data_IF_004877463564
#
_entry.id   IF_004877463564
#
_cell.length_a   1.000
_cell.length_b   1.000
_cell.length_c   1.000
_cell.angle_alpha   90.00
_cell.angle_beta   90.00
_cell.angle_gamma   90.00
#
_symmetry.space_group_name_H-M   'P 1'
#
loop_
_entity.id
_entity.type
_entity.pdbx_description
1 polymer ?
#
# COMPACT_ATOMS: atom_id res chain seq x y z
N UNK A 1 -20.33 -6.92 -20.11
CA UNK A 1 -21.25 -7.07 -19.01
C UNK A 1 -22.74 -6.43 -19.49
N UNK A 2 -23.43 -6.96 -19.05
CA UNK A 2 -24.98 -6.30 -19.01
C UNK A 2 -25.61 -6.55 -17.95
N UNK A 3 -26.29 -5.66 -17.40
CA UNK A 3 -27.74 -5.46 -16.35
C UNK A 3 -28.94 -6.92 -16.14
N UNK A 4 -29.44 -6.30 -14.78
CA UNK A 4 -30.44 -7.76 -14.83
C UNK A 4 -31.54 -7.29 -15.97
N UNK A 5 -31.51 -5.91 -16.26
CA UNK A 5 -32.02 -5.68 -17.75
C UNK A 5 -31.94 -6.31 -19.04
N UNK A 6 -30.82 -6.57 -19.48
CA UNK A 6 -30.51 -7.05 -20.39
C UNK A 6 -29.91 -5.60 -20.91
N UNK A 7 -29.36 -4.53 -20.60
CA UNK A 7 -28.95 -3.59 -21.05
C UNK A 7 -27.23 -3.54 -20.63
N UNK A 8 -26.42 -3.61 -22.17
CA UNK A 8 -24.95 -3.51 -21.78
C UNK A 8 -23.96 -2.17 -20.64
N UNK A 9 -23.84 -2.33 -19.41
CA UNK A 9 -23.40 -1.69 -18.66
C UNK A 9 -21.65 -1.22 -19.35
N UNK A 10 -21.50 -2.71 -19.34
CA UNK A 10 -19.40 -2.42 -20.35
C UNK A 10 -19.21 -3.57 -21.83
N UNK A 11 -18.76 -2.60 -22.59
CA UNK A 11 -18.67 -3.44 -23.78
C UNK A 11 -17.63 -4.26 -23.77
N UNK A 12 -18.14 -4.89 -24.71
CA UNK A 12 -16.84 -6.14 -24.92
C UNK A 12 -15.85 -6.19 -24.59
N UNK A 13 -15.03 -4.95 -25.39
CA UNK A 13 -13.16 -5.01 -24.97
C UNK A 13 -12.72 -4.48 -24.13
N UNK A 14 -13.25 -4.72 -22.76
CA UNK A 14 -12.26 -4.60 -21.51
C UNK A 14 -11.95 -6.06 -21.76
N UNK A 15 -10.35 -5.98 -21.23
CA UNK A 15 -9.79 -7.22 -21.25
C UNK A 15 -9.73 -7.52 -19.84
N UNK A 16 -10.36 -7.23 -18.37
CA UNK A 16 -10.37 -7.64 -17.10
C UNK A 16 -11.47 -6.94 -16.39
N UNK A 17 -12.18 -7.35 -15.57
CA UNK A 17 -13.13 -6.49 -15.09
C UNK A 17 -13.34 -7.13 -13.74
N UNK A 18 -12.83 -5.99 -12.21
CA UNK A 18 -13.89 -6.54 -11.41
C UNK A 18 -14.36 -5.84 -10.45
N UNK A 19 -15.25 -7.14 -9.98
CA UNK A 19 -16.50 -5.94 -9.38
C UNK A 19 -16.31 -6.38 -7.86
N UNK A 20 -16.17 -4.90 -7.64
CA UNK A 20 -15.71 -4.90 -5.98
C UNK A 20 -17.15 -4.34 -4.87
N UNK A 21 -17.46 -5.34 -4.33
CA UNK A 21 -18.54 -5.50 -3.57
C UNK A 21 -18.46 -5.17 -2.48
N UNK A 22 -18.92 -3.70 -1.83
CA UNK A 22 -19.05 -3.62 -0.55
C UNK A 22 -20.02 -3.97 0.32
N UNK A 23 -20.21 -4.81 0.91
CA UNK A 23 -21.11 -4.84 1.70
C UNK A 23 -22.15 -4.08 2.33
N UNK A 24 -21.36 -2.90 3.31
CA UNK A 24 -21.84 -2.03 3.95
C UNK A 24 -22.57 -0.88 3.32
N UNK A 25 -21.89 -0.58 2.43
CA UNK A 25 -22.99 0.81 1.88
C UNK A 25 -23.51 -0.08 0.74
N UNK A 26 -23.65 -1.24 0.07
CA UNK A 26 -24.13 -1.74 -0.81
C UNK A 26 -23.74 -1.39 -2.31
N UNK A 27 -22.54 -0.78 -2.24
CA UNK A 27 -22.01 -0.12 -3.29
C UNK A 27 -21.33 -1.48 -4.04
N UNK A 28 -21.44 -1.60 -5.44
CA UNK A 28 -20.87 -1.92 -6.61
C UNK A 28 -19.70 -1.00 -7.32
N UNK A 29 -18.69 -1.45 -7.55
CA UNK A 29 -17.99 -0.49 -8.36
C UNK A 29 -17.43 -1.73 -9.14
N UNK A 30 -17.67 -1.25 -10.79
CA UNK A 30 -16.77 -2.04 -11.59
C UNK A 30 -15.60 -1.47 -12.15
N UNK A 31 -14.43 -1.55 -12.07
CA UNK A 31 -13.23 -1.34 -12.41
C UNK A 31 -12.92 -2.49 -13.82
N UNK A 32 -12.87 -1.75 -14.88
CA UNK A 32 -12.89 -2.58 -16.32
C UNK A 32 -11.35 -2.17 -16.86
N UNK A 33 -10.56 -2.53 -16.82
CA UNK A 33 -9.85 -2.35 -18.09
C UNK A 33 -9.66 -2.63 -19.67
N UNK A 34 -8.84 -1.98 -20.07
CA UNK A 34 -8.88 -2.06 -21.70
C UNK A 34 -7.29 -1.52 -22.52
N UNK A 35 -6.46 -2.65 -21.99
CA UNK A 35 -5.38 -2.21 -22.86
C UNK A 35 -4.44 -1.39 -21.63
N UNK A 36 -4.37 -0.12 -22.10
CA UNK A 36 -3.12 0.62 -21.45
C UNK A 36 -3.87 1.70 -20.23
N UNK A 37 -5.57 1.51 -20.26
CA UNK A 37 -6.34 2.62 -19.14
C UNK A 37 -7.30 1.74 -18.72
N UNK A 38 -7.53 2.22 -17.70
CA UNK A 38 -8.94 1.66 -16.78
C UNK A 38 -9.88 2.37 -16.92
N UNK A 39 -11.27 1.91 -16.48
CA UNK A 39 -12.51 2.92 -16.21
C UNK A 39 -13.26 2.82 -14.54
N UNK A 40 -13.20 3.40 -13.72
CA UNK A 40 -13.81 3.59 -12.67
C UNK A 40 -15.31 3.93 -13.09
N UNK A 41 -16.58 2.90 -12.80
CA UNK A 41 -17.89 3.16 -13.24
C UNK A 41 -18.56 3.04 -12.12
N UNK A 42 -18.75 4.76 -11.61
CA UNK A 42 -19.53 4.83 -10.59
C UNK A 42 -21.08 4.82 -10.54
N UNK A 43 -21.62 5.15 -9.31
CA UNK A 43 -22.72 4.38 -9.31
C UNK A 43 -23.95 5.07 -9.75
N UNK A 44 -23.71 6.30 -10.67
CA UNK A 44 -24.42 7.27 -11.21
C UNK A 44 -24.19 7.24 -12.60
N UNK A 45 -23.25 6.02 -12.86
CA UNK A 45 -23.01 5.94 -14.60
C UNK A 45 -22.00 6.49 -15.55
N UNK A 46 -21.36 7.35 -14.56
CA UNK A 46 -20.55 8.57 -14.38
C UNK A 46 -18.91 7.25 -14.46
N UNK A 47 -18.39 7.20 -15.96
CA UNK A 47 -16.91 6.63 -16.27
C UNK A 47 -15.83 7.65 -16.02
N UNK A 48 -14.80 7.83 -15.23
CA UNK A 48 -13.78 8.13 -15.34
C UNK A 48 -12.57 7.22 -15.62
N UNK A 49 -11.82 7.92 -16.43
CA UNK A 49 -11.26 7.31 -17.72
C UNK A 49 -9.47 7.47 -16.77
N UNK A 50 -8.80 6.80 -16.26
CA UNK A 50 -7.51 6.75 -16.39
C UNK A 50 -6.39 5.62 -16.71
N UNK A 51 -4.96 6.64 -17.61
CA UNK A 51 -4.23 5.81 -18.28
C UNK A 51 -2.99 4.88 -17.33
N UNK A 52 -3.65 4.01 -16.83
CA UNK A 52 -2.67 3.27 -16.09
C UNK A 52 -3.70 1.87 -15.88
N UNK A 53 -2.76 0.45 -16.12
CA UNK A 53 -3.26 -0.99 -16.03
C UNK A 53 -3.46 -1.06 -14.54
N UNK A 54 -5.14 -1.83 -14.31
CA UNK A 54 -5.55 -2.09 -12.79
C UNK A 54 -4.57 -3.50 -12.77
N UNK A 55 -3.52 -3.64 -11.58
CA UNK A 55 -2.67 -4.96 -10.97
C UNK A 55 -3.40 -5.54 -10.37
N UNK A 56 -3.95 -5.18 -9.21
CA UNK A 56 -4.75 -5.66 -7.57
C UNK A 56 -5.77 -4.49 -7.39
N UNK A 57 -7.10 -4.50 -6.87
CA UNK A 57 -7.78 -4.24 -6.30
C UNK A 57 -8.13 -4.68 -4.65
N UNK A 58 -7.83 -3.55 -3.77
CA UNK A 58 -7.96 -3.93 -2.20
C UNK A 58 -9.15 -3.09 -1.92
N UNK A 59 -9.97 -4.28 -0.97
CA UNK A 59 -11.24 -3.92 -0.15
C UNK A 59 -10.45 -3.62 1.46
N UNK A 60 -10.84 -2.08 1.60
CA UNK A 60 -9.84 -1.88 3.34
C UNK A 60 -10.93 -1.75 4.08
N UNK A 61 -11.24 -2.58 4.76
CA UNK A 61 -12.29 -2.07 5.89
C UNK A 61 -11.18 -1.64 7.14
N UNK A 62 -12.54 -1.09 8.26
CA UNK A 62 -12.82 -1.27 9.21
C UNK A 62 -13.98 -0.38 9.64
N UNK A 63 -14.43 0.61 8.86
CA UNK A 63 -15.39 1.95 8.85
C UNK A 63 -15.58 2.66 8.30
N UNK A 64 -14.90 2.94 6.94
CA UNK A 64 -14.95 4.05 6.48
C UNK A 64 -14.90 3.88 4.88
N UNK A 65 -15.49 2.50 4.44
CA UNK A 65 -15.69 2.63 3.32
C UNK A 65 -15.24 2.49 1.74
N UNK A 66 -14.03 2.94 2.01
CA UNK A 66 -13.22 3.50 0.50
C UNK A 66 -12.73 2.01 0.01
N UNK A 67 -12.79 1.89 -1.17
CA UNK A 67 -12.09 1.16 -2.39
C UNK A 67 -11.00 1.95 -2.97
N UNK A 68 -9.69 1.27 -2.71
CA UNK A 68 -8.68 1.41 -2.99
C UNK A 68 -8.34 0.63 -4.14
N UNK A 69 -7.51 1.18 -4.98
CA UNK A 69 -7.21 0.15 -6.28
C UNK A 69 -5.46 0.97 -6.49
N UNK A 70 -4.76 -0.03 -6.38
CA UNK A 70 -3.56 -0.31 -7.04
C UNK A 70 -3.09 -0.46 -8.88
N UNK A 71 -3.02 1.14 -9.10
CA UNK A 71 -2.88 1.05 -10.45
C UNK A 71 -1.72 0.26 -10.73
N UNK A 72 -0.90 -0.03 -11.95
CA UNK A 72 0.44 0.00 -12.42
C UNK A 72 0.34 0.52 -13.81
N UNK A 73 1.55 1.21 -14.02
CA UNK A 73 1.63 2.03 -14.87
C UNK A 73 3.26 1.80 -15.22
N UNK A 74 3.61 1.28 -16.80
CA UNK A 74 5.04 1.16 -17.28
C UNK A 74 5.08 1.81 -18.65
N UNK A 75 6.29 2.69 -19.06
CA UNK A 75 6.38 3.56 -19.79
C UNK A 75 6.30 3.33 -20.89
N UNK A 76 6.58 1.89 -21.01
CA UNK A 76 6.79 0.35 -22.41
C UNK A 76 5.63 0.14 -22.68
N UNK A 77 4.40 0.25 -21.71
CA UNK A 77 3.08 -0.55 -21.94
C UNK A 77 2.13 -0.18 -23.50
N UNK A 78 2.75 1.28 -24.01
CA UNK A 78 2.63 1.31 -25.47
C UNK A 78 2.02 0.69 -26.65
N UNK A 79 2.33 -1.31 -26.37
CA UNK A 79 1.74 -1.87 -27.49
C UNK A 79 1.96 -3.19 -27.04
N UNK A 80 0.40 -3.36 -26.85
CA UNK A 80 -0.24 -5.04 -27.01
C UNK A 80 -0.09 -5.80 -26.32
N UNK A 81 -0.22 -5.69 -24.69
CA UNK A 81 -0.26 -6.10 -23.98
C UNK A 81 -1.47 -6.71 -23.17
N UNK A 82 -1.54 -8.59 -23.47
CA UNK A 82 -2.60 -9.04 -22.55
C UNK A 82 -2.22 -9.80 -21.79
N UNK A 83 -2.47 -9.73 -20.33
CA UNK A 83 -2.49 -10.45 -19.11
C UNK A 83 -3.32 -10.91 -18.82
N UNK A 84 -3.68 -12.47 -19.11
CA UNK A 84 -4.53 -13.15 -18.35
C UNK A 84 -3.90 -13.95 -16.89
N UNK A 85 -4.05 -13.41 -15.85
CA UNK A 85 -3.70 -13.63 -14.68
C UNK A 85 -4.97 -14.98 -14.18
N UNK A 86 -4.74 -16.45 -14.27
CA UNK A 86 -5.59 -17.33 -13.67
C UNK A 86 -4.52 -17.37 -12.60
N UNK A 87 -5.48 -17.37 -11.25
CA UNK A 87 -4.93 -17.90 -10.08
C UNK A 87 -6.15 -19.22 -9.65
N UNK A 88 -5.75 -20.34 -10.33
CA UNK A 88 -6.19 -21.44 -9.88
C UNK A 88 -5.19 -22.00 -9.04
N UNK A 89 -5.83 -22.47 -7.75
CA UNK A 89 -5.16 -22.67 -6.40
C UNK A 89 -5.39 -24.70 -7.17
N UNK A 90 -5.93 -25.06 -8.01
CA UNK A 90 -5.88 -26.31 -8.59
C UNK A 90 -5.94 -26.76 -9.76
N UNK A 91 -4.48 -27.25 -10.24
CA UNK A 91 -3.49 -27.45 -11.13
C UNK A 91 -4.20 -28.96 -11.86
N UNK A 92 -5.64 -29.20 -12.10
CA UNK A 92 -6.42 -30.04 -12.33
C UNK A 92 -7.28 -29.85 -13.49
N UNK A 93 -7.13 -29.44 -15.01
CA UNK A 93 -7.41 -30.03 -16.64
C UNK A 93 -6.39 -29.58 -17.28
N UNK A 94 -6.36 -30.34 -18.14
CA UNK A 94 -5.71 -30.54 -19.09
C UNK A 94 -5.51 -28.94 -19.85
N UNK A 95 -4.62 -28.40 -20.15
CA UNK A 95 -4.64 -27.28 -20.83
C UNK A 95 -5.40 -27.01 -22.27
N UNK A 96 -6.31 -26.60 -22.96
CA UNK A 96 -6.73 -26.21 -23.93
C UNK A 96 -5.87 -26.32 -24.99
N UNK A 97 -5.95 -27.44 -26.29
CA UNK A 97 -4.51 -26.73 -26.99
C UNK A 97 -5.02 -25.66 -27.95
N UNK A 98 -5.84 -24.70 -27.97
CA UNK A 98 -5.65 -23.87 -28.60
C UNK A 98 -5.42 -22.45 -27.58
N UNK A 99 -4.89 -22.75 -26.49
CA UNK A 99 -4.48 -22.22 -24.86
C UNK A 99 -2.84 -21.58 -25.58
N UNK A 100 -2.46 -20.07 -25.87
CA UNK A 100 -1.19 -20.06 -26.47
C UNK A 100 -0.30 -19.23 -24.85
N UNK A 101 0.29 -19.92 -24.66
CA UNK A 101 0.84 -19.52 -23.30
C UNK A 101 1.90 -18.29 -23.60
N UNK A 102 1.29 -16.97 -23.65
CA UNK A 102 2.38 -15.92 -23.82
C UNK A 102 3.14 -15.92 -22.42
N UNK A 103 4.62 -16.28 -22.91
CA UNK A 103 5.82 -16.20 -21.42
C UNK A 103 6.00 -14.79 -21.72
N UNK A 104 5.62 -13.48 -21.29
CA UNK A 104 6.12 -12.42 -21.07
C UNK A 104 7.15 -11.98 -20.08
N UNK A 105 8.58 -11.59 -20.80
CA UNK A 105 10.17 -11.58 -20.13
C UNK A 105 9.66 -10.22 -19.39
N UNK A 106 8.50 -9.68 -18.66
CA UNK A 106 8.37 -8.32 -18.11
C UNK A 106 9.11 -7.75 -17.42
N UNK A 107 10.48 -9.11 -16.57
CA UNK A 107 11.28 -8.49 -16.12
C UNK A 107 12.03 -7.22 -15.37
N UNK A 108 12.13 -6.40 -16.36
CA UNK A 108 12.54 -5.05 -16.11
C UNK A 108 11.97 -4.43 -16.17
N UNK A 109 11.23 -3.79 -16.59
CA UNK A 109 9.94 -2.46 -16.77
C UNK A 109 9.79 -1.85 -15.63
N UNK A 110 9.95 -0.45 -15.05
CA UNK A 110 9.76 0.30 -14.00
C UNK A 110 7.95 0.22 -14.20
N UNK A 111 7.64 -0.44 -13.10
CA UNK A 111 6.31 -0.52 -12.66
C UNK A 111 5.50 0.62 -11.79
N UNK A 112 5.10 1.35 -11.71
CA UNK A 112 5.07 2.94 -10.74
C UNK A 112 3.25 2.27 -10.63
N UNK A 113 3.43 1.88 -9.30
CA UNK A 113 1.99 2.11 -8.53
C UNK A 113 1.58 3.80 -7.66
N UNK A 114 0.45 3.57 -8.04
CA UNK A 114 -0.24 4.33 -6.89
C UNK A 114 -1.57 4.21 -6.38
N UNK A 115 -2.24 4.94 -5.51
CA UNK A 115 -3.77 4.74 -4.62
C UNK A 115 -4.20 5.75 -5.16
N UNK A 116 -5.44 4.55 -5.20
CA UNK A 116 -6.91 5.87 -5.95
C UNK A 116 -7.89 5.33 -4.87
N UNK A 117 -8.69 6.67 -4.82
CA UNK A 117 -9.66 5.93 -4.27
C UNK A 117 -11.10 5.80 -5.06
N UNK A 118 -12.57 5.49 -4.29
CA UNK A 118 -13.54 4.79 -4.84
C UNK A 118 -14.44 5.65 -6.02
N UNK A 119 -13.39 7.11 -6.12
CA UNK A 119 -14.00 8.23 -6.89
C UNK A 119 -13.23 8.62 -8.59
N UNK A 120 -12.12 7.43 -8.37
CA UNK A 120 -10.86 7.54 -8.75
C UNK A 120 -9.74 8.48 -8.67
N UNK A 121 -10.43 9.36 -7.60
CA UNK A 121 -9.29 10.69 -7.42
C UNK A 121 -7.60 9.88 -7.01
N UNK A 122 -6.83 10.54 -7.33
CA UNK A 122 -5.40 9.97 -6.44
C UNK A 122 -5.14 10.13 -5.24
N UNK A 123 -4.90 9.61 -4.07
CA UNK A 123 -4.66 9.78 -3.01
C UNK A 123 -2.81 9.50 -3.09
N UNK A 124 -2.28 8.35 -3.31
CA UNK A 124 -0.78 8.89 -3.93
C UNK A 124 -1.04 8.25 -5.53
N UNK A 125 -0.17 9.41 -6.27
CA UNK A 125 0.18 9.10 -7.53
C UNK A 125 0.97 8.04 -8.14
N UNK A 126 0.83 7.79 -9.28
CA UNK A 126 1.43 6.69 -10.15
C UNK A 126 3.05 7.11 -10.24
N UNK A 127 4.04 7.10 -8.91
CA UNK A 127 5.17 7.59 -9.11
C UNK A 127 6.12 6.19 -8.28
N UNK A 128 4.93 5.17 -7.55
CA UNK A 128 5.75 4.52 -6.72
C UNK A 128 6.23 2.85 -7.25
N UNK A 129 7.52 2.87 -6.63
CA UNK A 129 7.81 1.10 -7.24
C UNK A 129 6.93 -0.05 -6.30
N UNK A 130 6.63 0.59 -5.28
CA UNK A 130 5.77 -0.26 -4.81
C UNK A 130 5.03 0.02 -3.39
N UNK A 131 3.42 -0.20 -3.29
CA UNK A 131 2.45 -0.06 -2.47
C UNK A 131 2.48 -1.40 -1.51
N UNK A 132 2.43 -1.48 -0.20
CA UNK A 132 2.06 -2.42 0.68
C UNK A 132 1.32 -2.09 1.43
N UNK A 133 0.08 -2.74 1.91
CA UNK A 133 -0.54 -2.54 2.99
C UNK A 133 -0.31 -3.31 4.34
N UNK A 134 -0.70 -2.82 5.51
CA UNK A 134 -0.58 -3.23 6.83
C UNK A 134 -1.74 -4.35 6.52
N UNK A 135 -1.81 -5.26 7.27
CA UNK A 135 -2.68 -6.34 8.23
C UNK A 135 -3.66 -5.60 8.87
N UNK A 136 -5.09 -5.17 8.32
CA UNK A 136 -6.23 -4.14 9.28
C UNK A 136 -6.07 -2.94 9.86
N UNK A 137 -4.93 -2.37 8.85
CA UNK A 137 -4.38 -1.18 9.15
C UNK A 137 -4.58 -0.24 8.13
N UNK A 138 -5.62 1.26 8.37
CA UNK A 138 -5.78 2.35 7.52
C UNK A 138 -4.07 2.91 6.96
N UNK A 139 -3.04 2.13 6.85
CA UNK A 139 -1.37 2.24 6.60
C UNK A 139 -1.32 1.86 5.47
N UNK A 140 -0.43 2.71 4.30
CA UNK A 140 0.30 2.42 3.31
C UNK A 140 1.80 2.29 3.37
N UNK A 141 2.67 1.61 3.32
CA UNK A 141 3.71 1.52 3.01
C UNK A 141 4.15 1.45 1.19
N UNK A 142 4.56 2.55 1.08
CA UNK A 142 5.10 3.03 -0.09
C UNK A 142 6.26 3.47 -0.20
N UNK A 143 7.12 2.65 -1.36
CA UNK A 143 8.34 2.58 -1.81
C UNK A 143 8.86 3.41 -3.36
N UNK A 144 9.80 4.45 -3.47
CA UNK A 144 10.22 4.93 -4.26
C UNK A 144 11.61 5.16 -4.07
N UNK A 145 12.71 5.11 -5.34
CA UNK A 145 13.98 4.44 -5.39
C UNK A 145 14.52 4.01 -4.22
N UNK A 146 14.43 2.87 -4.03
CA UNK A 146 14.87 2.23 -2.44
C UNK A 146 14.57 3.26 -0.79
N UNK A 147 13.63 3.73 -1.19
CA UNK A 147 13.29 4.81 -0.12
C UNK A 147 11.66 4.54 0.40
N UNK A 148 11.44 4.33 1.46
CA UNK A 148 9.71 4.03 2.01
C UNK A 148 9.60 4.83 2.70
N UNK A 149 8.33 5.00 3.22
CA UNK A 149 7.94 6.10 3.58
C UNK A 149 6.34 5.48 4.03
N UNK A 150 5.43 5.93 5.22
CA UNK A 150 4.58 5.32 6.08
C UNK A 150 3.81 6.15 5.69
N UNK A 151 2.36 6.18 4.68
CA UNK A 151 1.01 7.11 4.36
C UNK A 151 0.10 6.51 5.19
N UNK A 152 -0.41 7.86 6.13
CA UNK A 152 -1.85 7.71 6.35
C UNK A 152 -3.06 8.06 6.09
N UNK A 153 -3.64 6.74 5.39
CA UNK A 153 -5.04 6.74 3.79
C UNK A 153 -6.23 7.25 4.23
N UNK A 154 -6.41 7.43 6.12
CA UNK A 154 -7.82 8.03 6.30
C UNK A 154 -7.56 9.71 6.76
N UNK A 155 -6.50 10.40 7.32
CA UNK A 155 -6.00 11.68 7.24
C UNK A 155 -5.50 12.01 6.06
N UNK A 156 -5.00 11.23 4.60
CA UNK A 156 -4.49 11.63 3.33
C UNK A 156 -2.66 12.61 3.87
N UNK A 157 -2.12 11.91 4.49
CA UNK A 157 -0.74 12.22 5.00
C UNK A 157 -0.06 11.79 5.30
N UNK A 158 1.54 12.09 5.10
CA UNK A 158 2.68 11.03 5.02
C UNK A 158 2.45 10.99 6.98
N UNK A 159 2.86 9.83 7.69
CA UNK A 159 3.64 10.08 8.75
C UNK A 159 4.78 9.76 8.99
N UNK A 160 5.03 9.01 8.17
CA UNK A 160 6.38 8.63 8.09
C UNK A 160 7.22 9.39 5.96
N UNK A 161 7.96 10.15 5.84
CA UNK A 161 8.06 10.79 4.70
C UNK A 161 8.90 9.63 3.73
N UNK A 162 8.88 9.62 2.24
CA UNK A 162 9.55 8.49 1.70
C UNK A 162 10.94 9.08 1.65
N UNK A 163 11.85 8.59 2.56
CA UNK A 163 13.13 9.22 2.51
C UNK A 163 14.45 8.00 3.40
N UNK A 164 13.41 6.87 4.01
CA UNK A 164 14.25 5.91 4.54
C UNK A 164 14.72 4.67 3.89
N UNK A 165 15.34 4.00 4.46
CA UNK A 165 15.83 2.49 3.83
C UNK A 165 15.23 1.54 4.12
N UNK A 166 14.24 1.75 5.21
CA UNK A 166 13.42 0.96 5.87
C UNK A 166 12.39 1.39 6.84
N UNK A 167 11.13 0.88 7.11
CA UNK A 167 10.59 1.36 8.47
C UNK A 167 9.86 0.23 8.69
N UNK A 168 9.45 -0.07 10.06
CA UNK A 168 9.24 -1.30 10.72
C UNK A 168 8.72 -1.16 12.40
N UNK A 169 7.52 -1.21 12.44
CA UNK A 169 6.79 -1.38 13.85
C UNK A 169 8.01 -1.86 14.69
N UNK A 170 7.97 -1.43 15.85
CA UNK A 170 8.66 -1.92 16.93
C UNK A 170 8.14 -3.62 17.53
N UNK A 171 7.04 -3.17 18.09
CA UNK A 171 5.97 -4.19 18.37
C UNK A 171 4.60 -3.71 18.71
N UNK A 172 3.73 -4.58 19.12
CA UNK A 172 2.01 -4.66 19.10
C UNK A 172 1.89 -3.43 20.24
N UNK A 173 3.05 -3.21 21.31
CA UNK A 173 2.66 -2.58 22.69
C UNK A 173 2.75 -1.48 22.89
N UNK A 174 3.92 -1.01 21.72
CA UNK A 174 4.68 0.07 21.73
C UNK A 174 4.28 0.61 20.59
N UNK A 175 3.43 1.65 20.00
CA UNK A 175 2.64 2.19 19.07
C UNK A 175 4.48 3.35 18.71
N UNK A 176 5.25 2.96 18.14
CA UNK A 176 6.23 3.06 17.46
C UNK A 176 6.57 2.84 16.40
N UNK A 177 7.18 3.90 15.32
CA UNK A 177 8.02 3.18 14.12
C UNK A 177 9.45 3.44 14.67
N UNK A 178 10.01 2.09 13.74
CA UNK A 178 11.64 2.46 13.82
C UNK A 178 11.97 2.98 12.12
N UNK A 179 12.31 4.18 12.02
CA UNK A 179 12.66 4.21 10.48
C UNK A 179 14.27 4.30 9.99
N UNK A 180 14.69 3.55 9.50
CA UNK A 180 16.36 3.24 9.37
C UNK A 180 16.25 4.56 7.84
N UNK A 181 17.58 5.41 8.40
CA UNK A 181 18.46 6.55 7.44
C UNK A 181 19.12 6.09 6.56
N UNK A 182 20.19 4.62 7.45
CA UNK A 182 21.04 4.66 6.87
C UNK A 182 21.39 2.93 7.83
N UNK A 183 21.06 1.56 7.08
CA UNK A 183 21.00 0.65 7.86
C UNK A 183 22.52 0.73 8.51
N UNK A 184 23.31 0.68 7.57
CA UNK A 184 24.97 0.64 7.65
C UNK A 184 25.52 1.46 9.00
N UNK A 185 25.47 2.55 8.80
CA UNK A 185 26.01 3.54 10.02
C UNK A 185 24.89 3.43 10.82
N UNK A 186 23.89 2.27 11.16
CA UNK A 186 22.54 2.65 12.24
C UNK A 186 22.47 3.86 12.49
N UNK A 187 21.85 4.47 11.72
CA UNK A 187 21.18 5.51 11.85
C UNK A 187 19.65 5.25 11.72
N UNK A 188 18.91 5.88 12.80
CA UNK A 188 17.32 5.42 12.99
C UNK A 188 16.59 6.65 13.39
N UNK A 189 15.86 6.93 12.51
CA UNK A 189 14.65 7.72 13.49
C UNK A 189 13.82 6.95 14.33
N UNK A 190 12.60 7.49 15.59
CA UNK A 190 11.73 6.91 15.56
C UNK A 190 10.32 7.51 15.91
N UNK A 191 9.77 7.17 15.27
CA UNK A 191 8.00 7.76 15.39
C UNK A 191 7.00 7.03 16.11
N UNK A 192 6.26 7.76 16.60
CA UNK A 192 4.96 7.73 17.10
C UNK A 192 4.28 7.27 15.87
N UNK A 193 2.81 6.47 15.98
CA UNK A 193 1.85 6.48 14.73
C UNK A 193 1.08 7.30 14.68
N UNK A 194 1.24 9.06 15.31
CA UNK A 194 1.33 10.12 14.42
C UNK A 194 1.33 10.78 13.81
N UNK A 195 2.49 10.13 13.48
CA UNK A 195 3.77 10.97 12.82
C UNK A 195 4.87 11.97 13.69
N UNK A 196 4.92 11.73 14.90
CA UNK A 196 5.60 13.00 15.64
C UNK A 196 7.61 12.20 15.53
N UNK A 197 8.22 12.76 15.28
CA UNK A 197 9.73 12.33 15.59
C UNK A 197 9.89 12.19 16.90
N UNK A 198 9.53 10.99 17.66
CA UNK A 198 9.83 10.99 18.90
C UNK A 198 11.71 11.27 19.32
N UNK A 199 12.30 10.42 18.52
CA UNK A 199 13.86 10.38 18.38
C UNK A 199 14.61 10.15 17.38
N UNK A 200 15.86 10.85 16.88
CA UNK A 200 16.50 11.03 16.00
C UNK A 200 17.94 10.34 16.13
N UNK A 201 18.38 9.57 15.22
CA UNK A 201 19.49 9.21 15.33
C UNK A 201 20.73 9.62 15.11
N UNK A 202 21.23 11.15 15.17
CA UNK A 202 22.48 11.53 15.69
C UNK A 202 23.08 11.08 16.90
N UNK A 203 22.97 9.79 17.04
CA UNK A 203 22.84 9.03 18.36
C UNK A 203 22.92 7.14 17.97
N UNK A 204 23.63 7.06 18.62
CA UNK A 204 23.63 5.47 18.19
C UNK A 204 22.94 4.35 19.45
N UNK A 205 21.85 4.16 18.36
CA UNK A 205 20.66 3.44 19.42
C UNK A 205 20.92 2.03 19.21
N UNK A 206 21.20 1.12 20.66
CA UNK A 206 21.17 -0.11 20.84
C UNK A 206 19.84 -0.43 21.45
N UNK A 207 19.09 -1.08 21.47
CA UNK A 207 17.64 -1.37 21.89
C UNK A 207 17.93 -2.59 22.94
N UNK A 208 18.14 -2.61 24.12
CA UNK A 208 17.73 -4.23 25.02
C UNK A 208 16.61 -4.48 25.65
N UNK A 209 16.49 -5.62 25.61
CA UNK A 209 14.85 -6.09 26.40
C UNK A 209 13.69 -5.10 26.22
N UNK A 210 12.98 -5.68 25.75
CA UNK A 210 11.46 -5.58 26.28
C UNK A 210 10.76 -6.05 27.27
N UNK A 211 10.94 -5.77 28.68
CA UNK A 211 10.38 -6.07 29.96
C UNK A 211 9.49 -4.78 30.32
N UNK A 212 8.12 -5.32 30.34
CA UNK A 212 7.70 -4.01 31.29
C UNK A 212 7.33 -2.61 30.53
N UNK A 213 7.53 -2.55 29.06
CA UNK A 213 6.71 -1.47 28.53
C UNK A 213 8.21 -0.29 28.80
N UNK A 214 8.96 -1.04 28.57
CA UNK A 214 10.44 0.17 28.56
C UNK A 214 11.38 -0.49 27.57
N UNK A 215 12.45 0.73 27.07
CA UNK A 215 13.08 0.68 26.19
C UNK A 215 14.30 1.31 26.67
N UNK A 216 15.18 0.60 26.64
CA UNK A 216 16.75 1.25 26.83
C UNK A 216 17.27 1.54 25.38
N UNK A 217 17.78 2.96 25.77
CA UNK A 217 18.62 3.43 24.68
C UNK A 217 19.86 4.41 24.98
N UNK A 218 21.08 4.49 24.04
CA UNK A 218 22.43 4.61 24.53
C UNK A 218 22.46 6.16 23.43
N UNK A 219 23.38 6.82 24.15
CA UNK A 219 23.21 8.51 23.61
C UNK A 219 24.42 9.04 24.26
N UNK A 220 25.79 9.19 23.27
CA UNK A 220 26.93 10.39 23.93
C UNK A 220 27.54 9.44 25.13
N UNK A 221 27.32 8.48 25.07
CA UNK A 221 28.10 7.72 26.54
C UNK A 221 27.02 7.62 27.39
N UNK A 222 26.00 8.14 27.36
CA UNK A 222 24.97 7.66 28.56
C UNK A 222 23.93 6.88 28.04
N UNK A 223 23.33 6.00 29.16
CA UNK A 223 22.33 5.04 28.95
C UNK A 223 20.72 5.94 29.56
N UNK A 224 19.74 5.85 28.71
CA UNK A 224 18.50 6.54 28.89
C UNK A 224 17.38 5.36 28.83
N UNK A 225 16.68 5.73 30.01
CA UNK A 225 15.87 4.45 29.97
C UNK A 225 14.30 5.18 29.34
N UNK A 226 13.37 4.99 28.70
CA UNK A 226 12.24 5.51 28.27
C UNK A 226 11.25 4.60 28.43
N UNK A 227 10.32 4.86 28.62
CA UNK A 227 9.21 4.13 29.25
C UNK A 227 7.74 4.85 28.71
N UNK A 228 7.29 4.03 27.84
CA UNK A 228 5.47 4.26 27.32
C UNK A 228 4.48 3.92 28.71
N UNK A 229 3.96 5.33 28.88
CA UNK A 229 2.48 5.14 29.34
C UNK A 229 1.33 4.56 28.42
N UNK A 230 0.95 3.59 28.34
CA UNK A 230 -0.16 3.30 27.67
C UNK A 230 -1.25 3.76 28.23
N UNK A 231 -1.59 4.15 29.06
CA UNK A 231 -3.27 4.82 29.66
C UNK A 231 -3.13 6.13 29.45
N UNK A 232 -2.15 6.73 29.36
CA UNK A 232 -1.96 8.44 28.88
C UNK A 232 -1.22 8.61 27.89
N UNK A 233 -1.11 7.41 27.23
CA UNK A 233 0.05 7.47 25.89
C UNK A 233 1.26 8.70 25.77
N UNK A 234 1.88 8.43 26.64
CA UNK A 234 2.62 9.24 26.96
C UNK A 234 4.15 8.95 26.81
N UNK A 235 4.91 9.06 26.37
CA UNK A 235 6.54 8.94 26.58
C UNK A 235 7.45 9.72 27.53
N UNK A 236 7.61 9.09 28.21
CA UNK A 236 8.64 10.03 29.44
C UNK A 236 10.15 9.16 29.49
N UNK A 237 11.15 9.73 29.47
CA UNK A 237 12.41 9.54 29.08
C UNK A 237 13.22 10.00 30.67
N UNK A 238 14.22 8.72 31.21
CA UNK A 238 15.16 9.23 32.29
C UNK A 238 16.27 8.70 32.06
N UNK A 239 17.35 9.79 32.29
CA UNK A 239 18.88 9.63 32.47
C UNK A 239 19.20 8.63 33.08
N UNK A 240 20.09 7.38 32.94
CA UNK A 240 20.31 6.52 34.44
C UNK A 240 21.67 6.35 34.53
#
# INVERSE_FOLDING_TARGET
>A
MFDSLGKQILPSEYSKINLIWNRENKRQYILADKGTYCYFVLNNGKKVKHDFIMEKAYLFNHERKDVFVQGVQSKDLDRNLWTIETYSKNPCRIPNPDTRIIINNMKNLPIYQGLFDSLGQAVLSLEYDNITFGKNTDYAIASKEKRVGVYDIVNKKWIIPVRYEEVCGINSELPLYKAWINKEKHKVDYYDYSGNLILSSDIFIQSFNYQDGKILFYKNGNTYKMYYNKEKQKITWYKL
#
